data_IF_423557285662
#
_entry.id   IF_423557285662
#
_cell.length_a   1.000
_cell.length_b   1.000
_cell.length_c   1.000
_cell.angle_alpha   90.00
_cell.angle_beta   90.00
_cell.angle_gamma   90.00
#
_symmetry.space_group_name_H-M   'P 1'
#
loop_
_entity.id
_entity.type
_entity.pdbx_description
1 polymer ?
#
# COMPACT_ATOMS: atom_id res chain seq x y z
N UNK A 1 -22.32 17.43 -7.04
CA UNK A 1 -22.51 16.10 -7.69
C UNK A 1 -20.57 15.72 -7.69
N UNK A 2 -20.38 14.38 -6.57
CA UNK A 2 -18.86 13.99 -6.54
C UNK A 2 -18.55 13.44 -7.93
N UNK A 3 -17.22 14.40 -8.65
CA UNK A 3 -16.75 13.96 -9.75
C UNK A 3 -15.92 12.79 -9.32
N UNK A 4 -16.17 11.87 -10.74
CA UNK A 4 -14.76 10.49 -11.30
C UNK A 4 -13.45 11.04 -10.63
N UNK A 5 -13.08 11.78 -10.18
CA UNK A 5 -12.08 12.44 -9.16
C UNK A 5 -11.65 12.13 -7.98
N UNK A 6 -13.74 12.68 -7.47
CA UNK A 6 -13.61 12.82 -5.87
C UNK A 6 -13.66 11.19 -5.47
N UNK A 7 -14.62 10.58 -6.35
CA UNK A 7 -14.60 9.05 -5.95
C UNK A 7 -13.31 8.10 -5.81
N UNK A 8 -13.28 8.17 -6.31
CA UNK A 8 -11.60 7.34 -6.47
C UNK A 8 -10.71 8.12 -6.03
N UNK A 9 -10.81 9.84 -5.26
CA UNK A 9 -9.74 10.04 -4.35
C UNK A 9 -10.24 9.49 -2.89
N UNK A 10 -11.29 9.06 -2.54
CA UNK A 10 -12.00 8.76 -1.21
C UNK A 10 -11.51 7.36 -1.23
N UNK A 11 -11.55 6.31 -2.31
CA UNK A 11 -10.69 5.08 -1.82
C UNK A 11 -9.41 5.13 -1.78
N UNK A 12 -8.62 5.57 -3.11
CA UNK A 12 -7.32 5.60 -3.38
C UNK A 12 -7.00 6.65 -4.24
N UNK A 13 -6.20 7.50 -3.17
CA UNK A 13 -5.30 9.12 -3.83
C UNK A 13 -4.68 9.24 -4.99
N UNK A 14 -3.68 7.96 -4.61
CA UNK A 14 -2.97 7.70 -5.71
C UNK A 14 -3.39 7.55 -7.39
N UNK A 15 -4.43 6.39 -7.23
CA UNK A 15 -4.95 5.83 -8.30
C UNK A 15 -5.24 7.55 -9.08
N UNK A 16 -6.08 8.32 -8.25
CA UNK A 16 -6.73 9.60 -8.85
C UNK A 16 -6.05 10.59 -9.49
N UNK A 17 -4.65 10.47 -8.75
CA UNK A 17 -3.53 11.50 -9.46
C UNK A 17 -3.13 11.15 -10.20
N UNK A 18 -2.99 9.51 -10.56
CA UNK A 18 -2.41 9.04 -11.89
C UNK A 18 -3.46 9.32 -13.12
N UNK A 19 -4.80 8.98 -12.62
CA UNK A 19 -5.69 9.45 -13.62
C UNK A 19 -5.86 11.06 -14.12
N UNK A 20 -5.38 11.55 -13.72
CA UNK A 20 -5.07 13.15 -13.81
C UNK A 20 -4.17 13.22 -14.70
N UNK A 21 -2.89 12.54 -14.11
CA UNK A 21 -1.82 12.66 -15.24
C UNK A 21 -1.69 12.48 -16.50
N UNK A 22 -2.17 11.04 -17.01
CA UNK A 22 -2.86 9.90 -17.98
C UNK A 22 -3.88 11.21 -18.91
N UNK A 23 -4.85 11.68 -18.48
CA UNK A 23 -5.81 12.68 -19.37
C UNK A 23 -4.80 14.05 -19.68
N UNK A 24 -3.98 14.42 -18.68
CA UNK A 24 -3.14 15.75 -19.03
C UNK A 24 -2.72 15.33 -20.32
N UNK A 25 -1.21 14.23 -20.16
CA UNK A 25 -0.79 13.75 -20.82
C UNK A 25 -1.69 13.60 -22.51
N UNK A 26 -2.46 12.54 -22.41
CA UNK A 26 -3.83 12.76 -23.60
C UNK A 26 -4.18 14.26 -24.20
N UNK A 27 -4.23 15.25 -23.30
CA UNK A 27 -4.21 16.85 -23.41
C UNK A 27 -3.44 17.29 -24.12
N UNK A 28 -2.13 17.06 -24.52
CA UNK A 28 -0.82 17.86 -24.45
C UNK A 28 -0.43 18.64 -23.57
N UNK A 29 -0.97 18.37 -22.51
CA UNK A 29 -0.82 19.27 -20.84
C UNK A 29 -1.88 20.46 -20.85
N UNK A 30 -3.16 20.16 -21.84
CA UNK A 30 -4.34 21.38 -21.60
C UNK A 30 -4.90 21.10 -20.08
N UNK A 31 -4.37 22.04 -19.20
CA UNK A 31 -5.39 22.33 -17.70
C UNK A 31 -6.55 22.35 -18.03
N UNK A 32 -6.99 23.47 -18.31
CA UNK A 32 -8.40 23.87 -18.62
C UNK A 32 -9.44 22.63 -19.38
N UNK A 33 -8.80 22.30 -20.28
CA UNK A 33 -9.48 21.15 -20.88
C UNK A 33 -9.60 19.78 -20.21
N UNK A 34 -8.34 19.10 -19.36
CA UNK A 34 -8.49 18.25 -18.68
C UNK A 34 -9.79 18.36 -17.66
N UNK A 35 -9.28 19.61 -16.72
CA UNK A 35 -10.44 19.97 -15.63
C UNK A 35 -11.90 19.90 -15.85
N UNK A 36 -12.22 20.67 -17.33
CA UNK A 36 -13.37 20.43 -17.79
C UNK A 36 -14.53 18.82 -17.94
N UNK A 37 -13.12 18.18 -18.51
CA UNK A 37 -13.58 16.54 -18.79
C UNK A 37 -13.45 16.07 -17.55
N UNK A 38 -12.49 16.02 -16.26
CA UNK A 38 -13.20 15.67 -15.26
C UNK A 38 -14.05 15.98 -14.43
N UNK A 39 -14.61 17.26 -14.57
CA UNK A 39 -15.81 17.62 -13.78
C UNK A 39 -14.51 18.10 -12.08
N UNK A 40 -13.58 18.45 -12.42
CA UNK A 40 -12.87 19.28 -10.86
C UNK A 40 -11.97 20.68 -11.53
N UNK A 41 -11.92 21.07 -10.35
CA UNK A 41 -11.07 22.27 -10.12
C UNK A 41 -9.55 22.44 -11.31
N UNK A 42 -9.30 23.82 -12.37
CA UNK A 42 -7.85 23.83 -12.30
C UNK A 42 -7.08 23.44 -11.42
N UNK A 43 -7.35 24.25 -10.25
CA UNK A 43 -6.31 24.31 -8.99
C UNK A 43 -5.86 22.70 -8.33
N UNK A 44 -7.24 21.97 -8.30
CA UNK A 44 -6.75 20.23 -8.55
C UNK A 44 -6.44 19.75 -9.48
N UNK A 45 -6.43 20.06 -10.78
CA UNK A 45 -5.04 19.24 -12.02
C UNK A 45 -3.93 19.64 -11.66
N UNK A 46 -4.08 21.47 -11.28
CA UNK A 46 -1.96 21.13 -11.19
C UNK A 46 -1.82 20.64 -9.70
N UNK A 47 -2.54 21.09 -8.85
CA UNK A 47 -2.03 19.96 -7.34
C UNK A 47 -1.76 18.68 -8.16
N UNK A 48 -2.17 17.99 -8.51
CA UNK A 48 -1.57 16.46 -9.09
C UNK A 48 -1.02 16.42 -10.24
N UNK A 49 -0.78 17.25 -11.25
CA UNK A 49 0.59 17.43 -11.84
C UNK A 49 1.62 17.62 -11.17
N UNK A 50 1.64 18.68 -10.16
CA UNK A 50 2.84 19.25 -9.83
C UNK A 50 3.53 19.06 -8.34
N UNK A 51 2.53 18.17 -7.96
CA UNK A 51 2.75 17.29 -6.59
C UNK A 51 2.80 15.83 -6.27
N UNK A 52 3.01 15.53 -4.79
CA UNK A 52 3.35 14.14 -4.81
C UNK A 52 2.78 12.91 -5.26
N UNK A 53 2.55 11.80 -5.66
CA UNK A 53 1.21 10.60 -5.96
C UNK A 53 0.78 10.65 -5.15
N UNK A 54 1.78 10.35 -3.80
CA UNK A 54 0.85 10.37 -2.07
C UNK A 54 0.44 11.37 -1.74
N UNK A 55 -0.90 11.39 -1.29
CA UNK A 55 -1.13 12.65 -0.56
C UNK A 55 -0.87 12.53 1.31
N UNK A 56 0.38 12.93 1.60
CA UNK A 56 0.84 13.60 2.37
C UNK A 56 0.18 14.41 2.71
N UNK A 57 0.06 14.48 4.31
CA UNK A 57 -0.31 15.37 5.33
C UNK A 57 0.43 17.23 5.04
N UNK A 58 0.13 18.14 5.01
CA UNK A 58 1.16 18.93 5.25
C UNK A 58 1.49 19.17 6.68
N UNK A 59 2.45 19.45 7.17
CA UNK A 59 2.83 19.67 8.41
C UNK A 59 2.19 21.54 9.02
N UNK A 60 1.61 21.74 9.48
CA UNK A 60 1.19 22.93 10.00
C UNK A 60 2.22 24.15 10.01
N UNK A 61 2.40 25.09 9.82
CA UNK A 61 3.02 25.97 9.62
C UNK A 61 3.63 26.59 11.07
N UNK A 62 2.63 27.04 11.70
CA UNK A 62 3.15 26.92 13.39
C UNK A 62 2.27 26.53 14.55
N UNK A 63 3.10 25.80 15.78
CA UNK A 63 2.99 24.86 16.46
C UNK A 63 3.17 25.99 17.67
N UNK A 64 2.24 25.98 18.55
CA UNK A 64 2.53 26.88 19.49
C UNK A 64 3.09 26.51 20.89
N UNK A 65 3.13 24.86 20.78
CA UNK A 65 4.02 24.07 21.64
C UNK A 65 5.15 22.82 21.11
N UNK A 66 5.46 23.37 20.35
CA UNK A 66 6.50 22.72 19.45
C UNK A 66 8.11 22.34 20.80
N UNK A 67 7.96 20.64 20.90
CA UNK A 67 9.34 20.31 21.90
C UNK A 67 10.44 20.15 21.29
N UNK A 68 11.57 20.25 21.69
CA UNK A 68 13.17 20.36 21.03
C UNK A 68 12.95 19.13 19.54
N UNK A 69 13.70 19.51 18.85
CA UNK A 69 13.90 18.94 17.57
C UNK A 69 14.55 17.46 17.99
N UNK A 70 15.64 17.22 18.83
CA UNK A 70 16.49 15.81 19.32
C UNK A 70 14.72 14.98 19.94
N UNK A 71 14.02 16.15 21.26
CA UNK A 71 12.74 14.92 21.47
C UNK A 71 11.84 14.04 20.58
N UNK A 72 11.44 15.02 19.55
CA UNK A 72 11.06 14.85 18.49
C UNK A 72 11.17 13.75 17.82
N UNK A 73 12.71 13.75 17.28
CA UNK A 73 13.38 12.76 17.05
C UNK A 73 12.92 11.28 17.51
N UNK A 74 13.44 11.53 19.07
CA UNK A 74 13.14 9.84 19.61
C UNK A 74 12.20 9.14 20.08
N UNK A 75 10.54 10.19 20.22
CA UNK A 75 10.15 10.07 19.62
C UNK A 75 9.21 8.70 18.37
N UNK A 76 9.47 9.66 17.56
CA UNK A 76 9.48 9.01 16.19
C UNK A 76 10.09 7.93 16.00
N UNK A 77 11.36 7.33 16.57
CA UNK A 77 12.11 6.47 16.49
C UNK A 77 11.47 5.44 17.37
N UNK A 78 11.58 5.79 18.48
CA UNK A 78 10.67 4.49 19.76
C UNK A 78 9.63 3.97 18.89
N UNK A 79 8.33 4.77 18.88
CA UNK A 79 7.36 4.31 17.79
C UNK A 79 7.43 3.77 16.81
N UNK A 80 8.36 3.79 15.98
CA UNK A 80 9.09 3.23 14.88
C UNK A 80 8.98 1.67 15.11
N UNK A 81 9.56 1.39 16.33
CA UNK A 81 10.16 0.20 17.00
C UNK A 81 9.19 -0.51 17.57
N UNK A 82 8.35 0.12 18.30
CA UNK A 82 7.29 -0.07 18.77
C UNK A 82 6.37 -1.15 18.03
N UNK A 83 5.75 -0.12 16.76
CA UNK A 83 4.87 -0.43 15.52
C UNK A 83 5.40 -1.62 14.82
N UNK A 84 6.75 -1.86 15.09
CA UNK A 84 7.40 -2.72 14.05
C UNK A 84 7.15 -4.10 14.18
N UNK A 85 6.80 -5.63 13.41
CA UNK A 85 6.83 -6.60 14.32
C UNK A 85 8.22 -6.93 15.15
N UNK A 86 8.52 -7.45 15.84
CA UNK A 86 9.41 -7.78 16.67
C UNK A 86 11.10 -8.43 15.56
N UNK A 87 11.56 -7.50 15.38
CA UNK A 87 12.75 -7.99 14.36
C UNK A 87 13.50 -9.25 15.29
N UNK A 88 13.13 -10.80 14.68
CA UNK A 88 13.90 -11.71 15.53
C UNK A 88 15.17 -11.45 15.68
N UNK A 89 16.06 -11.39 16.56
CA UNK A 89 17.32 -11.86 16.30
C UNK A 89 17.83 -12.33 15.45
N UNK A 90 17.89 -12.62 14.31
CA UNK A 90 18.77 -13.33 13.73
C UNK A 90 20.34 -12.81 13.54
N UNK A 91 21.31 -13.39 14.32
CA UNK A 91 22.29 -13.38 14.51
C UNK A 91 22.70 -13.67 16.46
N UNK A 92 22.56 -14.90 17.22
CA UNK A 92 23.24 -15.37 17.99
C UNK A 92 23.95 -16.89 17.90
N UNK A 93 25.41 -16.74 18.40
CA UNK A 93 26.15 -17.69 17.53
C UNK A 93 25.27 -19.00 18.02
N UNK A 94 25.69 -20.39 17.44
CA UNK A 94 25.27 -21.73 16.95
C UNK A 94 25.03 -22.32 18.89
N UNK A 95 23.84 -22.31 19.06
CA UNK A 95 23.47 -23.61 19.55
C UNK A 95 23.12 -25.01 18.88
N UNK A 96 23.60 -25.74 19.22
CA UNK A 96 23.97 -26.71 18.22
C UNK A 96 22.55 -27.27 17.92
N UNK A 97 22.22 -27.63 16.84
CA UNK A 97 20.80 -27.77 16.03
C UNK A 97 21.20 -29.49 16.23
N UNK A 98 19.94 -29.83 16.43
CA UNK A 98 19.81 -31.38 16.92
C UNK A 98 19.11 -31.94 15.36
N UNK A 99 19.77 -32.10 14.61
CA UNK A 99 19.86 -32.95 13.20
C UNK A 99 18.90 -34.06 13.54
N UNK A 100 17.20 -33.99 13.43
CA UNK A 100 16.34 -34.33 13.58
C UNK A 100 16.87 -35.23 11.86
N UNK A 101 17.11 -36.65 11.72
CA UNK A 101 17.51 -37.01 10.39
C UNK A 101 16.00 -36.85 9.57
N UNK A 102 15.95 -36.57 8.32
CA UNK A 102 14.51 -37.27 7.42
C UNK A 102 14.89 -37.98 6.67
N UNK A 103 15.50 -39.29 6.62
CA UNK A 103 15.95 -40.22 6.39
C UNK A 103 14.89 -41.32 5.95
N UNK A 104 13.72 -40.96 6.25
CA UNK A 104 13.31 -42.62 6.55
C UNK A 104 11.39 -42.03 5.90
N UNK A 105 10.88 -40.82 5.28
CA UNK A 105 10.04 -40.78 4.93
C UNK A 105 9.58 -40.82 3.50
N UNK A 106 9.51 -42.39 3.37
CA UNK A 106 8.82 -42.93 1.48
C UNK A 106 7.63 -42.06 1.06
N UNK A 107 7.56 -41.53 0.84
CA UNK A 107 6.05 -41.24 0.16
C UNK A 107 5.81 -41.90 -0.77
N UNK A 108 4.55 -43.02 -0.29
CA UNK A 108 3.79 -44.17 -1.56
C UNK A 108 3.43 -43.44 -2.75
N UNK A 109 3.36 -43.97 -3.71
CA UNK A 109 2.92 -43.52 -5.14
C UNK A 109 1.48 -43.39 -4.94
N UNK A 110 0.73 -42.21 -5.80
CA UNK A 110 -0.15 -42.19 -5.82
C UNK A 110 -1.03 -43.34 -6.31
N UNK A 111 -2.05 -43.87 -5.37
CA UNK A 111 -3.37 -44.58 -5.81
C UNK A 111 -4.54 -43.76 -6.58
N UNK A 112 -4.74 -44.08 -7.65
CA UNK A 112 -6.06 -43.30 -8.16
C UNK A 112 -7.00 -44.55 -7.58
N UNK A 113 -8.18 -43.52 -6.91
CA UNK A 113 -9.53 -44.26 -6.37
C UNK A 113 -10.32 -42.69 -7.07
N UNK A 114 -11.55 -43.92 -7.41
CA UNK A 114 -12.31 -43.03 -8.46
C UNK A 114 -13.26 -42.08 -7.91
N UNK A 115 -14.51 -41.45 -7.73
CA UNK A 115 -15.27 -40.47 -7.30
C UNK A 115 -16.48 -41.55 -7.12
N UNK A 116 -17.42 -41.80 -6.51
CA UNK A 116 -18.61 -42.68 -6.35
C UNK A 116 -19.34 -41.61 -7.08
N UNK A 117 -20.07 -41.86 -7.71
CA UNK A 117 -21.29 -41.56 -8.83
C UNK A 117 -22.53 -41.60 -7.86
N UNK A 118 -23.24 -39.95 -7.62
CA UNK A 118 -24.55 -40.26 -7.00
C UNK A 118 -25.72 -40.84 -7.77
N UNK A 119 -25.72 -42.25 -8.02
CA UNK A 119 -26.93 -42.29 -8.76
C UNK A 119 -28.32 -42.22 -8.85
N UNK A 120 -28.91 -41.89 -9.12
CA UNK A 120 -30.39 -41.43 -9.25
C UNK A 120 -31.19 -42.02 -8.22
N UNK A 121 -32.72 -41.68 -7.42
CA UNK A 121 -33.65 -42.66 -7.52
C UNK A 121 -34.06 -41.16 -5.95
N UNK A 122 -35.48 -40.71 -6.47
CA UNK A 122 -36.81 -40.91 -7.00
C UNK A 122 -37.44 -39.41 -7.23
#
# INVERSE_FOLDING_TARGET
>A
MDSIYHTLRKSNPASARILVRKVLEKNNGNVSKTARILGISRATVRRARDGELNDLSRRPKNIRKKIDCSLEKLIVDVKATINSPPKGLINSPRHPLIFVSLSSYQIPPHSSTPFPNLATNI
#
